data_IF_911574007556
#
_entry.id   IF_911574007556
#
_cell.length_a   1.000
_cell.length_b   1.000
_cell.length_c   1.000
_cell.angle_alpha   90.00
_cell.angle_beta   90.00
_cell.angle_gamma   90.00
#
_symmetry.space_group_name_H-M   'P 1'
#
loop_
_entity.id
_entity.type
_entity.pdbx_description
1 polymer ?
#
# COMPACT_ATOMS: atom_id res chain seq x y z
N UNK A 1 -2.91 -14.01 -0.75
CA UNK A 1 -3.08 -15.22 -1.14
C UNK A 1 -4.83 -15.44 0.14
N UNK A 2 -5.06 -16.81 0.46
CA UNK A 2 -6.50 -16.71 1.36
C UNK A 2 -5.39 -17.52 2.54
N UNK A 3 -6.16 -17.07 3.76
CA UNK A 3 -5.65 -17.01 5.13
C UNK A 3 -6.68 -17.51 6.26
N UNK A 4 -7.32 -18.95 5.76
CA UNK A 4 -8.24 -18.67 6.78
C UNK A 4 -9.30 -18.13 6.64
N UNK A 5 -9.73 -17.88 5.30
CA UNK A 5 -11.25 -16.82 4.62
C UNK A 5 -10.80 -15.64 4.86
N UNK A 6 -9.70 -15.10 4.93
CA UNK A 6 -9.15 -13.64 4.97
C UNK A 6 -8.23 -13.29 4.10
N UNK A 7 -8.25 -12.19 3.48
CA UNK A 7 -7.32 -11.53 2.37
C UNK A 7 -5.75 -11.61 3.13
N UNK A 8 -4.66 -12.45 2.59
CA UNK A 8 -3.43 -11.52 3.13
C UNK A 8 -2.57 -11.32 1.88
N UNK A 9 -2.39 -10.49 2.06
CA UNK A 9 -1.14 -9.69 1.41
C UNK A 9 0.06 -9.67 1.49
N UNK A 10 0.96 -10.47 0.53
CA UNK A 10 2.02 -9.69 1.04
C UNK A 10 3.03 -9.17 0.04
N UNK A 11 4.12 -8.36 0.63
CA UNK A 11 5.00 -7.65 -0.14
C UNK A 11 6.49 -8.29 -0.23
N UNK A 12 7.02 -8.55 -1.48
CA UNK A 12 7.93 -8.95 -1.88
C UNK A 12 8.90 -7.79 -1.63
N UNK A 13 10.11 -8.41 -0.60
CA UNK A 13 11.02 -7.52 -0.16
C UNK A 13 12.63 -7.60 -0.91
N UNK A 14 12.37 -9.43 -1.47
CA UNK A 14 14.14 -9.55 -1.81
C UNK A 14 13.89 -11.12 -2.87
N UNK A 15 14.86 -10.96 -3.92
CA UNK A 15 14.46 -12.31 -4.47
C UNK A 15 15.90 -12.88 -4.08
N UNK A 16 15.52 -14.14 -3.54
CA UNK A 16 16.66 -15.41 -3.01
C UNK A 16 17.69 -15.65 -3.56
N UNK A 17 16.68 -16.40 -5.40
CA UNK A 17 17.23 -17.25 -6.04
C UNK A 17 16.51 -18.04 -6.09
N UNK A 18 16.54 -19.48 -7.21
CA UNK A 18 15.90 -20.41 -7.03
C UNK A 18 14.57 -20.48 -7.25
N UNK A 19 13.70 -19.26 -8.46
CA UNK A 19 12.83 -19.15 -7.98
C UNK A 19 11.95 -18.85 -6.89
N UNK A 20 12.75 -18.28 -5.86
CA UNK A 20 12.21 -17.78 -4.66
C UNK A 20 12.52 -16.31 -4.33
N UNK A 21 11.52 -16.19 -3.44
CA UNK A 21 11.24 -14.37 -2.84
C UNK A 21 11.13 -15.06 -1.45
N UNK A 22 11.72 -13.84 -0.86
CA UNK A 22 11.33 -13.01 0.61
C UNK A 22 10.41 -12.00 0.69
N UNK A 23 9.29 -11.96 1.12
CA UNK A 23 8.15 -11.33 1.20
C UNK A 23 7.97 -10.58 2.90
N UNK A 24 7.31 -9.46 3.39
CA UNK A 24 7.15 -9.07 4.39
C UNK A 24 5.12 -8.92 4.43
N UNK A 25 5.04 -9.74 5.48
CA UNK A 25 3.62 -9.72 5.44
C UNK A 25 2.73 -8.61 5.71
N UNK A 26 1.53 -7.86 5.65
CA UNK A 26 1.07 -6.65 5.63
C UNK A 26 -0.11 -7.07 6.79
N UNK A 27 -0.28 -8.49 7.33
CA UNK A 27 -1.28 -8.96 8.35
C UNK A 27 -0.45 -9.71 9.03
N UNK A 28 -1.21 -10.90 10.03
CA UNK A 28 -0.77 -11.88 10.57
C UNK A 28 -0.51 -13.12 9.64
N UNK A 29 0.76 -13.35 10.22
CA UNK A 29 0.62 -14.88 9.00
C UNK A 29 0.38 -16.20 10.14
N UNK A 30 -0.42 -15.87 11.25
CA UNK A 30 -0.89 -17.17 11.89
C UNK A 30 -1.72 -17.91 11.06
N UNK A 31 -1.69 -19.35 11.26
CA UNK A 31 -2.56 -19.96 10.31
C UNK A 31 -2.16 -20.54 8.70
N UNK A 32 -0.90 -19.91 8.18
CA UNK A 32 -0.21 -20.22 6.87
C UNK A 32 0.47 -21.51 7.43
N UNK A 33 0.37 -22.43 5.95
CA UNK A 33 1.37 -23.41 5.77
C UNK A 33 1.56 -23.31 4.62
N UNK A 34 3.10 -24.41 4.75
CA UNK A 34 3.78 -24.60 3.31
C UNK A 34 2.70 -24.89 2.36
N UNK A 35 2.70 -24.58 1.68
CA UNK A 35 2.13 -25.18 -0.13
C UNK A 35 0.71 -24.27 -0.27
N UNK A 36 0.45 -23.55 0.55
CA UNK A 36 -0.77 -22.25 0.19
C UNK A 36 -0.33 -21.22 -0.79
N UNK A 37 -1.31 -21.14 -2.38
CA UNK A 37 -1.26 -20.87 -2.98
C UNK A 37 -1.23 -19.58 -2.92
N UNK A 38 -0.18 -18.29 -3.78
CA UNK A 38 0.17 -17.09 -3.67
C UNK A 38 -0.62 -16.59 -5.52
N UNK A 39 -0.68 -16.01 -5.35
CA UNK A 39 -1.09 -15.21 -6.60
C UNK A 39 -0.82 -13.92 -6.67
N UNK A 40 0.64 -13.76 -7.48
CA UNK A 40 1.29 -12.23 -7.98
C UNK A 40 0.64 -11.26 -8.79
N UNK A 41 0.05 -10.11 -7.69
CA UNK A 41 -0.76 -9.35 -8.37
C UNK A 41 0.05 -8.17 -9.77
N UNK A 42 1.12 -8.61 -10.71
CA UNK A 42 2.18 -8.11 -11.23
C UNK A 42 2.23 -6.43 -10.61
N UNK A 43 1.83 -5.88 -9.33
CA UNK A 43 1.78 -4.58 -9.10
C UNK A 43 2.59 -3.91 -7.59
N UNK A 44 2.84 -3.35 -7.33
CA UNK A 44 3.11 -3.31 -5.87
C UNK A 44 1.78 -2.57 -5.03
N UNK A 45 1.65 -2.40 -3.84
CA UNK A 45 0.61 -2.29 -3.10
C UNK A 45 0.27 -0.94 -3.71
N UNK A 46 -1.11 -1.23 -3.93
CA UNK A 46 -1.56 0.28 -4.78
C UNK A 46 -2.74 0.71 -3.69
N UNK A 47 -3.13 1.88 -3.21
CA UNK A 47 -4.59 2.20 -2.67
C UNK A 47 -5.09 3.55 -2.96
N UNK A 48 -6.35 3.68 -2.66
CA UNK A 48 -7.19 4.71 -3.45
C UNK A 48 -6.33 6.05 -3.07
N UNK A 49 -6.88 6.89 -4.07
CA UNK A 49 -6.52 8.60 -3.97
C UNK A 49 -7.47 9.69 -4.69
N UNK A 50 -7.50 10.42 -4.18
CA UNK A 50 -8.37 11.58 -4.38
C UNK A 50 -9.20 12.09 -3.62
N UNK A 51 -10.29 13.01 -3.94
CA UNK A 51 -10.93 14.03 -2.97
C UNK A 51 -11.71 12.74 -2.27
N UNK A 52 -12.14 11.21 -2.71
CA UNK A 52 -13.33 10.35 -2.47
C UNK A 52 -12.52 9.65 -1.03
N UNK A 53 -11.31 9.64 -0.94
CA UNK A 53 -10.53 9.32 0.42
C UNK A 53 -10.36 10.53 1.33
N UNK A 54 -11.30 11.49 1.89
CA UNK A 54 -11.31 12.37 2.17
C UNK A 54 -11.68 12.44 3.69
N UNK A 55 -11.59 12.60 5.12
CA UNK A 55 -12.70 11.96 6.28
C UNK A 55 -12.69 10.36 6.37
N UNK A 56 -11.86 9.13 5.75
CA UNK A 56 -12.28 8.35 5.35
C UNK A 56 -10.72 7.37 6.19
N UNK A 57 -11.03 6.60 7.02
CA UNK A 57 -10.24 5.86 7.70
C UNK A 57 -9.62 4.22 6.67
N UNK A 58 -8.64 4.32 6.07
CA UNK A 58 -7.66 3.37 5.19
C UNK A 58 -6.55 2.58 5.70
N UNK A 59 -6.62 1.17 5.84
CA UNK A 59 -5.14 0.46 6.51
C UNK A 59 -4.27 0.45 5.25
N UNK A 60 -3.31 0.16 5.16
CA UNK A 60 -1.91 -0.27 4.47
C UNK A 60 -1.93 -0.55 2.90
N UNK A 61 -3.18 -1.53 2.97
CA UNK A 61 -3.05 -1.76 1.62
C UNK A 61 -4.86 -1.46 1.07
N UNK A 62 -5.15 -0.27 1.82
CA UNK A 62 -5.97 0.79 0.83
C UNK A 62 -7.67 0.29 1.41
N UNK A 63 -7.74 -0.70 2.40
CA UNK A 63 -9.22 -0.88 2.67
C UNK A 63 -9.52 -0.17 3.60
N UNK A 64 -10.96 0.22 3.57
CA UNK A 64 -11.41 0.78 4.61
C UNK A 64 -11.52 0.03 5.99
N UNK A 65 -11.01 0.98 7.10
CA UNK A 65 -11.74 0.35 8.29
C UNK A 65 -12.49 0.92 8.87
N UNK A 66 -13.09 2.37 8.66
CA UNK A 66 -14.33 2.75 8.91
C UNK A 66 -15.49 2.46 9.20
N UNK A 67 -16.10 1.18 8.98
CA UNK A 67 -16.84 0.48 8.86
C UNK A 67 -17.96 1.42 7.91
N UNK A 68 -17.59 2.17 7.35
CA UNK A 68 -18.24 2.55 6.13
C UNK A 68 -18.46 2.05 4.58
N UNK A 69 -18.49 2.71 3.81
CA UNK A 69 -19.31 1.89 2.24
C UNK A 69 -17.78 2.28 1.29
N UNK A 70 -17.72 0.92 0.63
CA UNK A 70 -16.32 1.04 -0.14
C UNK A 70 -16.34 2.72 -0.72
N UNK A 71 -14.74 2.71 -0.61
CA UNK A 71 -14.25 4.37 -1.41
C UNK A 71 -14.25 3.79 -2.98
N UNK A 72 -15.16 4.49 -3.32
CA UNK A 72 -14.96 4.68 -5.15
C UNK A 72 -13.95 5.59 -5.66
N UNK A 73 -12.58 5.04 -5.47
CA UNK A 73 -12.05 6.17 -5.96
C UNK A 73 -11.55 6.35 -7.50
N UNK A 74 -11.66 7.02 -7.92
CA UNK A 74 -11.36 7.55 -9.51
C UNK A 74 -9.84 6.58 -9.90
N UNK A 75 -9.30 6.82 -8.83
CA UNK A 75 -7.34 6.48 -8.83
C UNK A 75 -6.94 5.87 -7.93
N UNK A 76 -6.04 4.66 -8.42
CA UNK A 76 -5.30 3.93 -6.96
C UNK A 76 -3.89 4.72 -7.25
N UNK A 77 -2.71 4.53 -6.58
CA UNK A 77 -1.76 4.62 -6.80
C UNK A 77 -1.03 3.99 -5.94
N UNK A 78 0.36 3.00 -6.55
CA UNK A 78 1.22 2.46 -5.78
C UNK A 78 1.81 3.19 -4.42
N UNK A 79 2.04 2.54 -3.61
CA UNK A 79 2.54 2.88 -2.30
C UNK A 79 4.26 3.47 -2.57
N UNK A 80 4.84 2.44 -3.67
CA UNK A 80 6.31 2.69 -4.11
C UNK A 80 6.68 4.08 -5.19
N UNK A 81 7.08 5.10 -5.39
CA UNK A 81 7.22 5.80 -6.10
C UNK A 81 9.05 6.39 -6.01
N UNK A 82 9.47 6.53 -7.20
CA UNK A 82 10.76 7.31 -7.24
C UNK A 82 10.40 8.37 -6.65
N UNK A 83 11.31 9.52 -6.18
CA UNK A 83 11.49 10.43 -5.65
C UNK A 83 11.58 11.69 -7.13
N UNK A 84 10.85 12.82 -6.54
CA UNK A 84 10.60 13.45 -7.89
C UNK A 84 11.99 13.89 -8.76
N UNK A 85 12.30 14.03 -10.03
CA UNK A 85 13.21 14.60 -10.82
C UNK A 85 14.13 15.71 -10.30
N UNK A 86 15.46 15.83 -10.06
CA UNK A 86 16.20 16.87 -9.96
C UNK A 86 15.76 18.66 -10.56
N UNK A 87 15.32 17.99 -11.44
CA UNK A 87 14.69 19.34 -12.67
C UNK A 87 13.45 19.52 -12.19
N UNK A 88 12.13 18.62 -10.95
CA UNK A 88 11.15 19.15 -10.65
C UNK A 88 11.38 19.34 -9.06
N UNK A 89 12.45 19.51 -8.57
CA UNK A 89 12.62 20.37 -7.28
C UNK A 89 13.00 21.24 -7.02
N UNK A 90 11.83 21.96 -6.57
CA UNK A 90 11.90 23.54 -6.26
C UNK A 90 13.22 24.08 -5.58
N UNK A 91 14.11 25.16 -5.72
CA UNK A 91 14.88 25.50 -5.35
C UNK A 91 14.61 26.75 -4.00
N UNK A 92 13.21 26.72 -3.68
CA UNK A 92 12.59 28.20 -2.90
C UNK A 92 12.33 27.75 -1.54
N UNK A 93 12.87 28.50 -1.15
CA UNK A 93 12.37 28.19 0.48
C UNK A 93 11.10 28.83 1.00
N UNK A 94 10.04 28.29 1.01
CA UNK A 94 8.64 28.67 1.55
C UNK A 94 8.67 28.69 2.89
N UNK A 95 7.91 29.34 3.39
CA UNK A 95 7.15 29.79 4.85
C UNK A 95 5.92 28.85 4.76
N UNK A 96 5.90 27.86 5.53
CA UNK A 96 4.41 27.09 5.91
C UNK A 96 3.82 28.19 7.10
N UNK A 97 3.29 29.31 6.57
CA UNK A 97 2.23 29.61 7.88
C UNK A 97 1.47 28.72 8.64
N UNK A 98 1.47 28.27 9.66
CA UNK A 98 0.63 27.37 10.43
C UNK A 98 -0.59 28.51 11.23
N UNK A 99 -0.63 29.47 11.29
CA UNK A 99 -1.35 30.07 11.97
C UNK A 99 -1.25 30.14 13.84
N UNK A 100 -0.35 29.31 14.05
CA UNK A 100 -0.19 29.18 15.47
C UNK A 100 0.81 29.85 15.98
N UNK A 101 0.76 30.60 17.58
CA UNK A 101 1.40 31.40 18.33
C UNK A 101 2.31 30.70 19.45
#
# INVERSE_FOLDING_TARGET
MDNNGQRLVLEVAQHLGENTVRTIAMDATEGLVRGTEAEDTGAPISVPVGPETLGRIINVIGEVIDEGKPIKAKKNYAIHRAAPEYVDQSTESEILVTGLR
#
